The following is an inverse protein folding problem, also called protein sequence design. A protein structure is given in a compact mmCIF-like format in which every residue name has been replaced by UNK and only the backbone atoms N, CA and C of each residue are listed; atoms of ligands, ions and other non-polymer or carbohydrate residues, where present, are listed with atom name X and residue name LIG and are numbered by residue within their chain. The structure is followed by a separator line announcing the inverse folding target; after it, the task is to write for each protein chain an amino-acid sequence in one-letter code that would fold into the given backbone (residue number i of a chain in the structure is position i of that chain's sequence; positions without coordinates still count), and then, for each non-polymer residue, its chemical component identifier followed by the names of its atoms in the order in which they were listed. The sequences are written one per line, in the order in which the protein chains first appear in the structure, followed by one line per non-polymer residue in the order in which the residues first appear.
data_IF_844172405421
#
_entry.id   IF_844172405421
#
_cell.length_a   1.000
_cell.length_b   1.000
_cell.length_c   1.000
_cell.angle_alpha   90.00
_cell.angle_beta   90.00
_cell.angle_gamma   90.00
#
_symmetry.space_group_name_H-M   'P 1'
#
loop_
_entity.id
_entity.type
_entity.pdbx_description
1 polymer ?
#
# COMPACT_ATOMS: atom_id res chain seq x y z
N UNK A 1 45.03 -9.56 -74.14
CA UNK A 1 43.26 -9.42 -73.52
C UNK A 1 43.46 -9.83 -72.38
N UNK A 2 43.50 -7.99 -71.52
CA UNK A 2 42.97 -8.00 -70.32
C UNK A 2 41.58 -8.15 -70.20
N UNK A 3 40.68 -9.19 -69.52
CA UNK A 3 39.25 -9.30 -68.82
C UNK A 3 39.59 -7.79 -67.67
N UNK A 4 38.94 -6.73 -67.03
CA UNK A 4 38.83 -6.00 -66.38
C UNK A 4 37.81 -6.16 -65.22
N UNK A 5 38.02 -6.71 -63.75
CA UNK A 5 37.08 -7.81 -63.35
C UNK A 5 36.58 -6.10 -62.42
N UNK A 6 35.64 -5.59 -62.50
CA UNK A 6 34.87 -4.37 -61.88
C UNK A 6 34.15 -4.50 -60.46
N UNK A 7 34.77 -4.80 -59.11
CA UNK A 7 34.53 -4.90 -57.82
C UNK A 7 33.76 -4.28 -57.31
N UNK A 8 31.79 -4.51 -57.64
CA UNK A 8 31.28 -3.91 -57.08
C UNK A 8 30.72 -3.70 -55.16
N UNK A 9 31.72 -3.11 -54.75
CA UNK A 9 31.44 -3.06 -53.11
C UNK A 9 30.17 -2.13 -52.93
N UNK A 10 28.69 -3.11 -52.35
CA UNK A 10 27.68 -2.52 -52.12
C UNK A 10 28.11 -1.97 -50.15
N UNK A 11 27.59 -0.95 -50.29
CA UNK A 11 27.94 -0.52 -48.57
C UNK A 11 26.54 -0.92 -48.11
N UNK A 12 26.16 -1.87 -47.98
CA UNK A 12 25.42 -2.16 -46.44
C UNK A 12 25.23 -1.10 -45.52
N UNK A 13 24.82 -0.46 -45.17
CA UNK A 13 24.06 1.30 -44.20
C UNK A 13 23.61 0.11 -43.25
N UNK A 14 24.10 -0.50 -42.64
CA UNK A 14 23.17 -0.95 -41.43
C UNK A 14 22.81 0.19 -40.58
N UNK A 15 21.68 -0.43 -40.26
CA UNK A 15 20.33 1.13 -39.21
C UNK A 15 20.84 0.46 -38.26
N UNK A 16 21.55 1.04 -37.41
CA UNK A 16 21.28 0.20 -35.92
C UNK A 16 20.11 0.86 -35.14
N UNK A 17 18.67 0.00 -35.38
CA UNK A 17 18.00 0.22 -34.25
C UNK A 17 18.36 0.10 -32.80
N UNK A 18 18.95 1.39 -32.59
CA UNK A 18 19.07 1.37 -30.81
C UNK A 18 17.79 0.52 -30.09
N UNK A 19 18.19 -0.27 -29.75
CA UNK A 19 17.09 -1.13 -29.02
C UNK A 19 16.86 0.00 -27.59
N UNK A 20 15.52 0.30 -28.06
CA UNK A 20 14.88 1.81 -26.62
C UNK A 20 15.15 0.11 -25.58
N UNK A 21 16.05 0.81 -24.21
CA UNK A 21 15.63 0.48 -23.06
C UNK A 21 14.52 0.08 -22.98
N UNK A 22 13.63 -0.91 -22.28
CA UNK A 22 12.60 -0.82 -21.96
C UNK A 22 11.92 -0.39 -20.44
N UNK A 23 10.97 -0.03 -20.71
CA UNK A 23 10.35 0.64 -19.24
C UNK A 23 10.40 -1.10 -18.06
N UNK A 24 11.11 -0.70 -16.88
CA UNK A 24 10.96 -1.70 -15.76
C UNK A 24 10.20 -1.10 -14.76
N UNK A 25 8.97 -1.97 -14.63
CA UNK A 25 8.32 -1.73 -13.13
C UNK A 25 9.11 -2.73 -11.89
N UNK A 26 9.90 -1.76 -11.00
CA UNK A 26 10.19 -2.37 -9.87
C UNK A 26 9.04 -3.01 -9.34
N UNK A 27 8.67 -4.49 -8.52
CA UNK A 27 7.85 -4.53 -7.84
C UNK A 27 8.74 -5.51 -6.35
N UNK A 28 8.21 -4.73 -5.10
CA UNK A 28 8.96 -5.56 -4.01
C UNK A 28 8.29 -6.39 -3.50
N UNK A 29 7.93 -6.85 -4.19
CA UNK A 29 6.97 -8.53 -3.96
C UNK A 29 6.89 -9.47 -5.04
N UNK A 30 6.80 -11.01 -4.27
CA UNK A 30 6.97 -11.86 -4.74
C UNK A 30 5.65 -12.12 -6.11
N UNK A 31 5.77 -12.57 -7.21
CA UNK A 31 4.61 -12.98 -8.35
C UNK A 31 3.64 -13.47 -7.84
N UNK A 32 2.69 -12.95 -8.51
CA UNK A 32 1.30 -13.46 -8.02
C UNK A 32 0.48 -12.80 -6.64
N UNK A 33 1.40 -11.89 -6.02
CA UNK A 33 1.11 -10.94 -4.68
C UNK A 33 -0.05 -9.80 -5.50
N UNK A 34 -0.76 -9.32 -4.52
CA UNK A 34 -1.87 -8.16 -5.04
C UNK A 34 -1.04 -7.05 -5.57
N UNK A 35 0.07 -6.96 -5.29
CA UNK A 35 1.01 -5.29 -5.57
C UNK A 35 1.61 -6.16 -7.45
N UNK A 36 2.11 -7.60 -7.32
CA UNK A 36 2.88 -8.19 -8.51
C UNK A 36 1.95 -7.81 -9.58
N UNK A 37 0.37 -8.48 -8.90
CA UNK A 37 -0.69 -8.08 -10.15
C UNK A 37 -1.30 -7.01 -10.51
N UNK A 38 -1.13 -6.58 -9.71
CA UNK A 38 -1.66 -5.02 -10.15
C UNK A 38 -0.84 -4.31 -10.88
N UNK A 39 0.86 -4.70 -11.07
CA UNK A 39 1.73 -3.83 -11.48
C UNK A 39 1.76 -4.49 -12.78
N UNK A 40 1.12 -6.20 -13.07
CA UNK A 40 1.16 -6.18 -14.38
C UNK A 40 0.35 -6.45 -15.23
N UNK A 41 -0.65 -5.77 -14.58
CA UNK A 41 -2.19 -5.23 -15.17
C UNK A 41 -1.65 -3.55 -15.81
N UNK A 42 -0.72 -2.82 -14.47
CA UNK A 42 -0.59 -1.65 -15.26
C UNK A 42 0.35 -1.69 -16.45
N UNK A 43 1.42 -2.36 -16.12
CA UNK A 43 2.68 -2.67 -17.31
C UNK A 43 1.88 -2.89 -18.59
N UNK A 44 1.15 -3.70 -18.66
CA UNK A 44 0.49 -4.30 -19.69
C UNK A 44 -0.72 -2.91 -20.53
N UNK A 45 -1.31 -2.36 -19.34
CA UNK A 45 -2.35 -1.64 -20.18
C UNK A 45 -1.64 0.25 -20.15
N UNK A 46 -0.40 0.20 -19.64
CA UNK A 46 0.33 1.56 -19.78
C UNK A 46 1.74 1.45 -20.94
N UNK A 47 1.89 0.19 -21.48
CA UNK A 47 2.68 0.38 -23.22
C UNK A 47 2.20 0.66 -23.94
N UNK A 48 0.87 0.90 -24.79
CA UNK A 48 0.11 1.14 -25.57
C UNK A 48 0.01 2.55 -25.76
N UNK A 49 0.44 3.79 -24.35
CA UNK A 49 -0.13 4.50 -24.49
C UNK A 49 2.10 5.48 -24.10
N UNK A 50 2.60 4.58 -23.54
CA UNK A 50 4.59 5.16 -23.66
C UNK A 50 4.66 4.74 -25.40
N UNK A 51 4.21 3.69 -25.85
CA UNK A 51 4.35 3.68 -27.35
C UNK A 51 5.81 2.73 -26.84
N UNK A 52 6.16 2.10 -25.81
CA UNK A 52 7.40 1.04 -25.66
C UNK A 52 7.23 0.02 -24.56
N UNK A 53 7.82 -1.46 -24.66
CA UNK A 53 7.69 -2.04 -23.86
C UNK A 53 7.93 -1.32 -22.60
N UNK A 54 6.91 -2.02 -21.51
CA UNK A 54 6.99 -1.90 -20.01
C UNK A 54 6.98 -3.74 -19.19
N UNK A 55 8.47 -3.94 -19.22
CA UNK A 55 8.71 -5.07 -18.11
C UNK A 55 8.19 -4.97 -16.82
N UNK A 56 8.14 -6.23 -16.10
CA UNK A 56 7.77 -6.40 -14.31
C UNK A 56 9.27 -7.01 -13.88
N UNK A 57 9.70 -6.35 -13.20
CA UNK A 57 10.88 -6.96 -12.66
C UNK A 57 10.43 -7.21 -10.92
N UNK A 58 10.50 -8.42 -10.46
CA UNK A 58 10.31 -8.48 -8.88
C UNK A 58 11.32 -8.67 -8.13
N UNK A 59 11.50 -7.90 -6.95
CA UNK A 59 13.42 -8.03 -5.98
C UNK A 59 12.05 -8.33 -4.70
N UNK A 60 12.03 -9.16 -4.47
CA UNK A 60 11.23 -9.62 -2.98
C UNK A 60 12.31 -9.50 -2.07
N UNK A 61 11.29 -9.45 -0.40
CA UNK A 61 12.00 -9.68 0.52
C UNK A 61 11.29 -9.74 1.84
N UNK A 62 11.55 -9.26 2.98
CA UNK A 62 11.26 -9.10 4.16
C UNK A 62 10.62 -7.99 4.15
N UNK A 63 9.22 -7.56 4.75
CA UNK A 63 8.32 -6.29 4.65
C UNK A 63 8.51 -5.44 3.22
N UNK A 64 8.66 -5.97 2.57
CA UNK A 64 9.39 -5.44 1.03
C UNK A 64 9.99 -4.26 0.84
N UNK A 65 11.14 -4.49 1.78
CA UNK A 65 11.95 -3.63 2.26
C UNK A 65 13.43 -3.62 1.39
N UNK A 66 14.17 -4.71 0.80
CA UNK A 66 14.88 -4.91 0.33
C UNK A 66 14.86 -4.79 -1.07
N UNK A 67 13.33 -5.03 -1.62
CA UNK A 67 13.08 -4.31 -3.07
C UNK A 67 13.16 -2.85 -3.41
N UNK A 68 12.68 -1.88 -2.47
CA UNK A 68 12.91 -0.68 -2.69
C UNK A 68 13.94 -0.37 -1.87
N UNK A 69 15.12 -0.81 -0.90
CA UNK A 69 16.25 0.04 -0.82
C UNK A 69 17.32 -0.64 -2.30
N UNK A 70 16.79 -1.77 -3.06
CA UNK A 70 17.71 -1.54 -4.18
C UNK A 70 17.44 -0.71 -4.93
N UNK A 71 15.83 -0.20 -5.17
CA UNK A 71 15.58 0.81 -6.49
C UNK A 71 16.32 1.95 -5.65
N UNK A 72 16.71 2.64 -4.19
CA UNK A 72 16.84 3.59 -4.18
C UNK A 72 18.37 3.76 -4.08
N UNK A 73 19.21 2.58 -3.63
CA UNK A 73 20.12 2.95 -3.99
C UNK A 73 21.13 2.29 -5.38
N UNK A 74 20.77 1.42 -6.33
CA UNK A 74 21.24 1.30 -7.18
C UNK A 74 20.20 1.61 -8.55
N UNK A 75 18.81 1.38 -8.62
CA UNK A 75 18.40 1.20 -9.45
C UNK A 75 17.37 2.85 -10.29
N UNK A 76 16.68 3.93 -9.30
CA UNK A 76 16.68 4.73 -9.51
C UNK A 76 17.39 5.87 -10.46
N UNK A 77 18.13 5.64 -10.68
CA UNK A 77 19.36 6.44 -11.78
C UNK A 77 19.29 6.18 -13.14
N UNK A 78 18.65 4.99 -13.03
CA UNK A 78 18.32 4.69 -14.86
C UNK A 78 16.79 5.27 -14.91
N UNK A 79 16.93 5.99 -15.84
CA UNK A 79 15.56 7.06 -16.16
C UNK A 79 14.19 5.96 -16.68
N UNK A 80 14.07 4.88 -16.95
CA UNK A 80 13.48 4.16 -17.54
C UNK A 80 12.92 3.29 -16.31
N UNK A 81 13.37 3.27 -15.27
CA UNK A 81 12.63 2.50 -14.21
C UNK A 81 12.12 3.27 -13.15
N UNK A 82 10.66 2.36 -12.82
CA UNK A 82 10.07 3.07 -12.23
C UNK A 82 9.72 2.19 -11.09
N UNK A 83 9.87 2.61 -9.63
CA UNK A 83 9.24 2.03 -8.41
C UNK A 83 7.90 1.87 -8.21
N UNK A 84 7.39 0.05 -8.22
CA UNK A 84 6.21 0.05 -7.50
C UNK A 84 5.65 0.19 -6.19
N UNK A 85 5.29 1.26 -5.19
CA UNK A 85 5.47 1.30 -4.21
C UNK A 85 3.91 0.66 -3.44
N UNK A 86 3.71 -0.09 -2.49
CA UNK A 86 2.55 -0.66 -1.81
C UNK A 86 2.55 0.12 -0.09
N UNK A 87 1.37 -0.11 0.27
CA UNK A 87 1.13 0.71 1.15
C UNK A 87 1.94 0.54 2.73
N UNK A 88 2.71 -0.72 2.57
CA UNK A 88 3.79 -1.60 3.47
C UNK A 88 4.85 -0.65 3.39
N UNK A 89 5.12 -0.34 2.14
CA UNK A 89 6.60 0.70 2.21
C UNK A 89 6.58 1.85 2.56
N UNK A 90 5.20 2.13 2.79
CA UNK A 90 4.95 3.96 3.41
C UNK A 90 5.19 3.60 4.92
N UNK A 91 4.59 2.43 5.32
CA UNK A 91 4.87 2.41 6.92
C UNK A 91 5.64 2.10 7.53
N UNK A 92 6.87 0.88 6.81
CA UNK A 92 8.42 0.36 6.90
C UNK A 92 9.36 2.23 6.83
N UNK A 93 8.91 2.99 5.63
CA UNK A 93 9.61 4.52 5.94
C UNK A 93 9.36 5.48 6.90
N UNK A 94 8.11 5.28 7.76
CA UNK A 94 7.89 5.60 9.31
C UNK A 94 9.18 5.55 9.94
N UNK A 95 8.60 3.52 10.20
CA UNK A 95 9.30 2.87 11.65
C UNK A 95 10.00 1.79 11.50
N UNK A 96 10.70 1.78 10.26
CA UNK A 96 11.90 1.07 9.97
C UNK A 96 13.13 1.57 10.01
N UNK A 97 14.19 0.74 9.72
CA UNK A 97 15.35 1.08 8.95
C UNK A 97 15.83 0.69 7.66
N UNK A 98 15.71 1.71 6.70
CA UNK A 98 15.34 1.38 5.73
C UNK A 98 16.26 3.05 4.94
N UNK A 99 16.86 2.28 3.85
CA UNK A 99 17.60 3.55 2.72
C UNK A 99 16.56 4.56 2.26
N UNK A 100 15.84 3.93 2.13
CA UNK A 100 15.20 4.75 0.75
C UNK A 100 14.52 5.83 1.23
N UNK A 101 13.78 7.17 0.99
CA UNK A 101 12.78 8.37 1.89
C UNK A 101 11.93 8.94 0.34
N UNK A 102 10.84 8.81 0.48
CA UNK A 102 10.25 9.03 -0.30
C UNK A 102 9.88 10.68 -0.81
N UNK A 103 10.56 11.60 -0.07
CA UNK A 103 10.56 13.06 -0.56
C UNK A 103 12.15 12.91 -1.55
N UNK A 104 12.64 12.19 -1.60
CA UNK A 104 13.63 11.48 -3.27
C UNK A 104 12.85 11.32 -4.15
N UNK A 105 11.86 11.31 -4.49
CA UNK A 105 11.19 10.99 -5.44
C UNK A 105 9.94 11.87 -6.15
N UNK A 106 9.52 11.79 -7.17
CA UNK A 106 7.98 12.06 -7.80
C UNK A 106 7.09 10.85 -8.13
N UNK A 107 6.10 10.99 -7.51
CA UNK A 107 4.65 10.74 -7.95
C UNK A 107 4.54 10.57 -9.43
N UNK A 108 4.05 9.35 -10.03
CA UNK A 108 3.45 9.31 -11.33
C UNK A 108 2.45 9.05 -11.18
N UNK A 109 1.93 8.05 -10.48
CA UNK A 109 0.11 8.19 -9.91
C UNK A 109 -0.27 7.19 -8.78
N UNK A 110 -0.84 7.15 -8.01
CA UNK A 110 -1.49 6.40 -6.57
C UNK A 110 -2.63 6.29 -6.77
N UNK A 111 -3.24 4.57 -7.35
CA UNK A 111 -4.65 4.27 -7.10
C UNK A 111 -4.54 4.39 -4.98
N UNK A 112 -5.70 5.33 -4.54
CA UNK A 112 -5.92 5.69 -3.46
C UNK A 112 -6.81 4.55 -2.71
N UNK A 113 -6.81 3.53 -2.61
CA UNK A 113 -7.57 2.09 -2.43
C UNK A 113 -7.31 1.67 -0.87
N UNK A 114 -8.28 1.23 -0.56
CA UNK A 114 -8.61 1.13 1.00
C UNK A 114 -7.89 -0.66 1.51
N UNK A 115 -8.65 -1.28 2.53
CA UNK A 115 -8.77 -2.59 2.79
C UNK A 115 -9.81 -2.78 3.51
N UNK A 116 -10.39 -4.05 3.42
CA UNK A 116 -11.79 -4.71 4.36
C UNK A 116 -11.20 -5.27 5.33
N UNK A 117 -11.97 -5.12 6.09
CA UNK A 117 -11.56 -6.09 7.42
C UNK A 117 -12.92 -6.63 7.19
N UNK A 118 -12.82 -8.09 7.88
CA UNK A 118 -14.19 -8.61 8.61
C UNK A 118 -13.79 -9.65 9.66
N UNK A 119 -14.99 -9.54 10.15
CA UNK A 119 -15.16 -11.03 11.59
C UNK A 119 -16.18 -12.16 10.91
N UNK A 120 -16.51 -13.12 11.96
CA UNK A 120 -17.27 -13.87 11.69
C UNK A 120 -18.78 -12.86 12.40
N UNK A 121 -19.87 -13.58 11.63
CA UNK A 121 -21.15 -13.20 12.39
C UNK A 121 -21.52 -13.12 13.58
N UNK A 122 -21.99 -12.04 14.50
CA UNK A 122 -22.23 -11.94 16.14
C UNK A 122 -21.06 -12.18 16.89
N UNK A 123 -19.91 -12.14 16.44
CA UNK A 123 -18.73 -11.79 17.11
C UNK A 123 -19.02 -10.83 17.94
N UNK A 124 -18.86 -10.34 19.60
CA UNK A 124 -19.20 -9.36 20.04
C UNK A 124 -17.88 -8.53 20.43
N UNK A 125 -17.72 -7.33 20.16
CA UNK A 125 -16.53 -6.60 20.25
C UNK A 125 -16.08 -6.28 21.56
N UNK A 126 -16.92 -6.18 22.40
CA UNK A 126 -16.91 -6.15 24.20
C UNK A 126 -16.81 -6.99 24.81
N UNK A 127 -16.83 -8.09 23.88
CA UNK A 127 -16.40 -9.34 25.04
C UNK A 127 -15.84 -10.47 24.33
N UNK A 128 -15.38 -11.44 25.40
CA UNK A 128 -14.15 -12.53 24.52
C UNK A 128 -12.93 -12.65 23.96
N UNK A 129 -11.85 -13.15 23.51
CA UNK A 129 -10.57 -13.01 23.44
C UNK A 129 -10.86 -13.39 22.12
N UNK A 130 -10.09 -12.47 21.12
CA UNK A 130 -9.85 -12.62 19.40
C UNK A 130 -8.51 -13.18 19.17
N UNK A 131 -8.58 -13.92 18.50
CA UNK A 131 -7.11 -14.37 17.28
C UNK A 131 -7.08 -13.70 16.50
N UNK A 132 -6.01 -12.98 15.87
CA UNK A 132 -5.77 -12.39 14.99
C UNK A 132 -4.49 -13.00 14.61
N UNK A 133 -4.69 -13.21 13.38
CA UNK A 133 -3.42 -13.50 12.41
C UNK A 133 -2.85 -11.97 11.79
N UNK A 134 -1.20 -11.86 12.10
CA UNK A 134 -0.52 -10.59 11.76
C UNK A 134 0.47 -10.96 10.20
N UNK A 135 0.71 -10.28 9.32
CA UNK A 135 1.56 -10.78 8.36
C UNK A 135 3.16 -10.21 8.96
N UNK A 136 3.97 -10.37 7.78
CA UNK A 136 5.78 -9.86 8.15
C UNK A 136 5.71 -8.55 8.50
N UNK A 137 4.70 -7.41 7.97
CA UNK A 137 4.79 -6.18 8.20
C UNK A 137 4.04 -5.57 9.19
N UNK A 138 4.43 -4.13 9.43
CA UNK A 138 3.40 -3.61 9.73
C UNK A 138 2.35 -4.26 9.66
N UNK A 139 0.41 -3.65 10.34
CA UNK A 139 -0.67 -3.58 10.05
C UNK A 139 -1.46 -2.82 10.64
N UNK A 140 -1.65 -1.30 10.62
CA UNK A 140 -2.14 -0.42 11.16
C UNK A 140 -3.61 -0.53 11.27
N UNK A 141 -4.28 -1.91 11.08
CA UNK A 141 -5.36 -2.57 10.82
C UNK A 141 -5.61 -2.81 12.21
N UNK A 142 -4.65 -3.34 13.29
CA UNK A 142 -4.33 -3.96 14.77
C UNK A 142 -4.71 -2.68 15.52
N UNK A 143 -4.03 -1.53 15.05
CA UNK A 143 -4.66 -0.56 16.16
C UNK A 143 -5.84 -0.12 16.04
N UNK A 144 -6.67 -0.10 15.11
CA UNK A 144 -7.99 0.42 14.92
C UNK A 144 -8.98 -0.98 15.19
N UNK A 145 -8.48 -2.27 15.41
CA UNK A 145 -9.28 -3.35 16.54
C UNK A 145 -8.95 -2.94 17.19
N UNK A 146 -7.72 -3.08 18.11
CA UNK A 146 -7.30 -2.68 19.87
C UNK A 146 -8.38 -1.48 20.44
N UNK A 147 -8.15 -0.69 19.39
CA UNK A 147 -9.88 0.32 20.08
C UNK A 147 -11.00 -0.20 20.01
N UNK A 148 -11.89 -0.67 18.84
CA UNK A 148 -12.80 -1.17 18.46
C UNK A 148 -13.04 -2.55 19.84
N UNK A 149 -11.87 -3.57 19.77
CA UNK A 149 -12.21 -3.95 21.41
C UNK A 149 -12.58 -3.55 22.61
N UNK A 150 -11.38 -2.70 22.74
CA UNK A 150 -11.00 -2.07 23.73
C UNK A 150 -12.26 -0.47 24.30
N UNK A 151 -12.36 0.17 23.45
CA UNK A 151 -13.11 1.30 23.54
C UNK A 151 -12.20 2.80 23.71
N UNK A 152 -12.90 3.66 24.93
CA UNK A 152 -12.40 4.53 25.34
C UNK A 152 -11.75 4.20 26.36
N UNK A 153 -10.54 4.65 26.28
CA UNK A 153 -9.50 4.46 27.92
C UNK A 153 -9.94 5.91 28.90
N UNK A 154 -9.39 5.20 29.91
CA UNK A 154 -9.80 6.45 30.66
C UNK A 154 -8.63 7.36 31.37
N UNK A 155 -7.55 7.18 30.57
CA UNK A 155 -6.80 8.08 30.68
C UNK A 155 -6.69 8.93 29.41
N UNK A 156 -7.78 8.94 28.02
CA UNK A 156 -7.31 9.56 27.45
C UNK A 156 -7.50 8.35 26.00
N UNK A 157 -6.67 7.43 25.96
CA UNK A 157 -6.47 6.84 24.96
C UNK A 157 -5.13 6.88 25.06
N UNK A 158 -4.37 6.86 25.96
CA UNK A 158 -2.69 6.47 25.69
C UNK A 158 -2.40 5.27 25.17
N UNK A 159 -0.86 4.92 24.76
CA UNK A 159 -0.79 3.96 24.09
C UNK A 159 -0.41 2.83 25.53
N UNK A 160 -0.27 2.69 26.48
CA UNK A 160 0.12 2.19 27.66
C UNK A 160 -1.44 1.59 28.08
N UNK A 161 -2.48 1.96 27.91
CA UNK A 161 -3.85 1.43 28.28
C UNK A 161 -4.46 0.58 27.69
N UNK A 162 -4.17 0.91 26.07
CA UNK A 162 -4.42 0.23 25.06
C UNK A 162 -3.72 -1.30 24.89
N UNK A 163 -2.18 -0.92 25.26
CA UNK A 163 -0.99 -2.02 25.00
C UNK A 163 -1.74 -3.18 26.26
N UNK A 164 -2.51 -2.63 27.51
CA UNK A 164 -2.82 -3.28 28.59
C UNK A 164 -4.18 -4.38 27.92
N UNK A 165 -4.67 -3.55 27.48
CA UNK A 165 -5.98 -4.18 27.48
C UNK A 165 -5.97 -5.29 26.02
N UNK A 166 -5.17 -4.68 25.16
CA UNK A 166 -4.23 -5.68 23.88
C UNK A 166 -3.84 -7.09 23.85
N UNK A 167 -3.03 -7.05 24.79
CA UNK A 167 -2.22 -8.09 25.63
C UNK A 167 -3.43 -8.78 26.63
N UNK A 168 -4.05 -8.49 27.23
CA UNK A 168 -5.49 -9.41 27.58
C UNK A 168 -6.36 -9.82 26.68
N UNK A 169 -7.10 -8.72 25.30
CA UNK A 169 -7.67 -9.61 24.65
C UNK A 169 -7.63 -10.24 23.70
N UNK A 170 -6.45 -9.79 22.93
CA UNK A 170 -5.78 -10.47 21.89
C UNK A 170 -4.54 -11.81 21.75
N UNK A 171 -4.80 -12.77 21.34
CA UNK A 171 -3.87 -13.86 20.69
C UNK A 171 -3.29 -13.29 19.32
N UNK A 172 -2.03 -12.51 19.61
CA UNK A 172 -1.55 -12.18 18.20
C UNK A 172 -0.58 -12.98 17.68
N UNK A 173 -1.10 -13.34 16.59
CA UNK A 173 0.20 -14.92 15.52
C UNK A 173 0.28 -14.00 14.21
N UNK A 174 2.03 -14.38 14.41
CA UNK A 174 2.96 -13.65 13.52
C UNK A 174 3.21 -14.66 12.59
N UNK A 175 3.56 -13.90 11.07
CA UNK A 175 4.77 -14.60 9.93
C UNK A 175 3.61 -15.23 9.10
N UNK A 176 2.37 -15.32 9.30
CA UNK A 176 0.94 -15.86 9.05
C UNK A 176 0.98 -15.46 7.21
N UNK A 177 0.82 -15.99 6.24
CA UNK A 177 1.17 -16.01 4.53
C UNK A 177 0.03 -15.22 4.56
N UNK A 178 -1.05 -14.82 3.54
CA UNK A 178 -2.42 -14.46 3.33
C UNK A 178 -2.64 -15.42 2.88
N UNK A 179 -2.54 -16.74 2.21
CA UNK A 179 -3.10 -17.73 2.22
C UNK A 179 -3.46 -18.11 3.57
N UNK A 180 -2.76 -18.51 4.14
CA UNK A 180 -2.74 -19.18 5.59
C UNK A 180 -4.23 -18.59 6.49
N UNK A 181 -3.43 -17.12 6.31
CA UNK A 181 -4.67 -15.89 7.27
C UNK A 181 -6.23 -16.23 6.83
N UNK A 182 -6.46 -16.35 5.41
CA UNK A 182 -7.25 -16.25 4.94
C UNK A 182 -8.34 -18.47 4.97
N UNK A 183 -7.06 -18.78 5.35
CA UNK A 183 -8.14 -20.79 4.97
C UNK A 183 -8.48 -20.34 7.04
N UNK A 184 -7.15 -20.27 7.58
CA UNK A 184 -7.42 -19.81 9.10
C UNK A 184 -8.65 -19.21 9.46
N UNK A 185 -9.26 -18.02 8.77
CA UNK A 185 -10.37 -17.43 9.09
C UNK A 185 -11.38 -18.13 8.71
N UNK A 186 -11.43 -18.67 7.37
CA UNK A 186 -12.68 -19.50 7.12
C UNK A 186 -12.70 -20.91 7.85
N UNK A 187 -11.91 -21.41 8.78
CA UNK A 187 -11.62 -22.24 9.77
C UNK A 187 -12.35 -22.09 10.53
N UNK A 188 -12.14 -20.82 11.03
CA UNK A 188 -12.35 -20.59 12.73
C UNK A 188 -11.18 -20.35 13.34
N UNK A 189 -10.01 -20.52 12.82
CA UNK A 189 -8.84 -20.12 13.65
C UNK A 189 -8.48 -19.02 13.87
N UNK A 190 -9.16 -17.74 13.03
CA UNK A 190 -8.35 -16.58 12.50
C UNK A 190 -10.48 -15.83 13.28
N UNK A 191 -10.02 -15.02 13.69
CA UNK A 191 -11.11 -14.07 14.23
C UNK A 191 -11.95 -12.93 13.43
N UNK A 192 -10.55 -12.61 12.65
CA UNK A 192 -10.40 -11.48 11.56
C UNK A 192 -9.86 -11.49 10.28
N UNK A 193 -10.53 -11.67 8.72
CA UNK A 193 -10.39 -11.53 7.97
C UNK A 193 -9.43 -9.98 7.48
N UNK A 194 -8.74 -9.88 7.14
CA UNK A 194 -8.14 -8.75 6.24
C UNK A 194 -7.50 -8.65 4.71
N UNK A 195 -8.11 -7.87 3.50
CA UNK A 195 -8.33 -8.10 2.57
C UNK A 195 -8.15 -6.97 1.85
N UNK A 196 -8.22 -7.32 0.53
CA UNK A 196 -8.11 -5.98 -0.52
C UNK A 196 -9.72 -5.91 -0.94
N UNK A 197 -9.90 -4.76 -1.35
CA UNK A 197 -11.67 -4.88 -2.04
C UNK A 197 -12.26 -5.94 -2.56
N UNK A 198 -11.50 -6.40 -3.54
CA UNK A 198 -11.45 -7.12 -4.46
C UNK A 198 -11.60 -8.66 -3.98
N UNK A 199 -10.72 -9.22 -2.90
CA UNK A 199 -10.27 -10.19 -2.58
C UNK A 199 -11.35 -11.04 -1.83
N UNK A 200 -11.85 -9.78 -0.68
CA UNK A 200 -13.32 -9.70 -0.10
C UNK A 200 -14.67 -10.08 -0.64
N UNK A 201 -14.42 -9.23 -1.89
CA UNK A 201 -15.72 -9.81 -2.44
C UNK A 201 -15.79 -10.99 -3.13
N UNK A 202 -14.56 -11.52 -3.66
CA UNK A 202 -14.16 -13.02 -3.89
C UNK A 202 -14.62 -13.93 -3.12
N UNK A 203 -14.21 -13.69 -1.69
CA UNK A 203 -13.54 -14.86 -1.07
C UNK A 203 -14.63 -14.68 0.18
N UNK A 204 -15.25 -14.01 0.41
CA UNK A 204 -16.06 -13.59 1.88
C UNK A 204 -17.33 -12.98 1.49
N UNK A 205 -17.57 -12.29 0.93
CA UNK A 205 -19.12 -11.47 0.56
C UNK A 205 -19.93 -12.79 0.36
N UNK A 206 -21.35 -12.44 1.04
CA UNK A 206 -22.16 -13.37 0.69
C UNK A 206 -21.72 -14.63 0.91
N UNK A 207 -20.73 -15.14 1.74
CA UNK A 207 -20.54 -16.44 3.04
C UNK A 207 -21.28 -16.29 3.77
N UNK A 208 -21.90 -17.31 4.17
CA UNK A 208 -22.36 -17.15 5.75
C UNK A 208 -21.77 -17.28 6.87
N UNK A 209 -21.62 -16.86 7.73
CA UNK A 209 -21.29 -16.45 9.08
C UNK A 209 -20.13 -15.57 9.04
N UNK A 210 -20.09 -15.13 7.88
CA UNK A 210 -18.91 -13.94 7.90
C UNK A 210 -19.91 -12.21 7.32
N UNK A 211 -18.95 -11.07 7.86
CA UNK A 211 -19.41 -10.15 7.99
C UNK A 211 -18.34 -8.91 7.64
N UNK A 212 -18.63 -8.34 6.91
CA UNK A 212 -18.11 -7.12 6.60
C UNK A 212 -17.70 -6.06 8.04
N UNK A 213 -16.65 -6.23 8.77
CA UNK A 213 -16.73 -5.48 9.88
C UNK A 213 -16.54 -4.17 9.49
N UNK A 214 -15.91 -3.47 9.56
CA UNK A 214 -15.37 -2.01 8.81
C UNK A 214 -14.03 -1.93 7.68
N UNK A 215 -14.08 -0.83 6.94
CA UNK A 215 -12.84 -0.42 6.41
C UNK A 215 -12.30 1.29 6.75
N UNK A 216 -10.92 1.21 6.02
CA UNK A 216 -11.05 2.74 7.12
C UNK A 216 -10.97 3.93 6.05
N UNK A 217 -12.02 3.80 5.19
CA UNK A 217 -11.57 4.95 3.99
C UNK A 217 -10.74 5.15 3.13
N UNK A 218 -10.43 6.09 2.58
CA UNK A 218 -9.83 6.93 1.35
C UNK A 218 -9.40 7.99 1.81
N UNK A 219 -8.12 8.80 1.45
CA UNK A 219 -7.65 10.32 1.95
C UNK A 219 -8.16 10.78 0.80
N UNK A 220 -9.19 12.04 1.03
CA UNK A 220 -9.46 13.46 0.49
C UNK A 220 -8.09 14.68 0.30
N UNK A 221 -7.69 14.60 -0.60
CA UNK A 221 -6.76 15.76 -0.63
C UNK A 221 -7.38 17.08 -0.65
N UNK A 222 -8.49 16.83 -0.86
CA UNK A 222 -8.81 18.85 -0.60
C UNK A 222 -9.23 18.82 0.54
N UNK A 223 -10.22 18.18 1.39
CA UNK A 223 -10.40 18.13 2.80
C UNK A 223 -9.09 17.76 3.55
N UNK A 224 -8.62 17.24 3.03
CA UNK A 224 -7.33 16.21 4.14
C UNK A 224 -7.72 15.09 5.18
N UNK A 225 -8.72 14.79 4.97
CA UNK A 225 -9.66 14.24 6.02
C UNK A 225 -9.80 12.83 5.38
N UNK A 226 -9.88 11.80 6.00
CA UNK A 226 -10.58 10.18 5.27
C UNK A 226 -11.93 10.61 5.18
N UNK A 227 -12.46 9.92 4.12
CA UNK A 227 -13.67 9.81 3.69
C UNK A 227 -14.25 8.37 3.16
N UNK A 228 -15.61 7.90 2.97
CA UNK A 228 -16.20 6.85 2.98
C UNK A 228 -15.28 6.03 2.15
N UNK A 229 -14.96 4.62 1.95
CA UNK A 229 -14.52 3.71 0.63
C UNK A 229 -15.72 3.96 0.11
N UNK A 230 -15.39 3.77 -1.32
CA UNK A 230 -16.75 4.11 -2.28
C UNK A 230 -17.33 2.95 -2.73
N UNK A 231 -16.58 2.18 -2.65
CA UNK A 231 -17.33 0.42 -2.76
C UNK A 231 -17.89 0.06 -1.81
N UNK A 232 -17.65 0.61 -0.17
CA UNK A 232 -18.29 -0.05 1.03
C UNK A 232 -18.57 0.89 1.64
N UNK A 233 -19.68 2.24 1.12
CA UNK A 233 -20.32 3.17 1.47
C UNK A 233 -20.71 2.70 3.62
N UNK A 234 -20.71 3.52 4.09
CA UNK A 234 -21.33 3.82 5.45
C UNK A 234 -20.62 2.14 6.30
N UNK A 235 -19.30 1.84 6.48
CA UNK A 235 -18.30 0.94 6.86
C UNK A 235 -17.31 1.61 7.39
N UNK A 236 -17.11 2.88 7.79
CA UNK A 236 -16.11 3.71 8.02
C UNK A 236 -15.85 2.87 9.41
N UNK A 237 -14.57 3.00 9.84
CA UNK A 237 -13.44 2.67 10.84
C UNK A 237 -14.55 3.77 12.37
N UNK A 238 -14.26 5.24 12.01
CA UNK A 238 -15.04 5.74 13.24
C UNK A 238 -16.12 6.33 13.21
N UNK A 239 -17.16 5.69 12.19
CA UNK A 239 -18.43 5.62 12.36
C UNK A 239 -19.02 4.56 12.99
N UNK A 240 -18.12 2.87 12.83
CA UNK A 240 -18.68 1.97 13.77
C UNK A 240 -17.76 1.82 15.34
N UNK A 241 -16.63 2.86 15.50
CA UNK A 241 -16.40 2.94 16.83
C UNK A 241 -17.32 3.96 17.58
N UNK A 242 -17.60 4.83 16.85
CA UNK A 242 -18.63 5.71 17.91
C UNK A 242 -20.21 5.20 17.41
N UNK A 243 -21.13 4.49 16.90
CA UNK A 243 -21.48 3.67 16.74
C UNK A 243 -21.68 2.24 18.36
N UNK A 244 -19.99 1.87 18.58
CA UNK A 244 -19.96 1.42 19.99
C UNK A 244 -20.00 1.76 21.17
N UNK A 245 -19.51 2.81 21.30
CA UNK A 245 -19.07 3.54 22.29
C UNK A 245 -19.42 4.52 22.65
N UNK A 246 -20.41 5.35 21.62
CA UNK A 246 -20.87 6.75 22.07
C UNK A 246 -19.74 7.69 21.14
N UNK A 247 -18.51 8.09 21.49
CA UNK A 247 -17.88 8.48 20.84
C UNK A 247 -16.83 8.61 19.50
N UNK A 248 -16.61 9.94 19.32
CA UNK A 248 -15.33 9.36 18.36
C UNK A 248 -13.93 9.27 18.56
N UNK A 249 -13.16 7.85 18.28
CA UNK A 249 -11.92 7.59 18.82
C UNK A 249 -11.19 8.38 18.51
N UNK A 250 -10.14 9.28 19.39
CA UNK A 250 -9.20 10.04 20.02
C UNK A 250 -8.20 9.22 20.51
N UNK A 251 -6.97 10.24 21.06
CA UNK A 251 -6.40 9.56 22.16
C UNK A 251 -4.88 9.30 21.33
N UNK A 252 -3.68 8.94 21.82
CA UNK A 252 -2.31 8.24 21.34
C UNK A 252 -2.34 7.41 20.46
N UNK A 253 -3.40 6.56 20.66
CA UNK A 253 -3.32 5.29 19.32
C UNK A 253 -3.59 6.16 18.35
N UNK A 254 -4.74 6.68 18.21
CA UNK A 254 -5.15 7.55 17.69
C UNK A 254 -4.88 7.76 16.50
N UNK A 255 -4.18 8.76 17.21
CA UNK A 255 -2.77 9.71 16.43
C UNK A 255 -1.49 8.96 15.49
N UNK A 256 -1.38 7.59 16.43
CA UNK A 256 -0.32 7.14 15.60
C UNK A 256 -0.71 5.72 14.40
N UNK A 257 -2.34 5.78 14.50
CA UNK A 257 -3.15 5.03 13.77
C UNK A 257 -3.40 6.18 12.36
N UNK A 258 -4.02 7.06 12.41
CA UNK A 258 -3.88 7.85 11.49
C UNK A 258 -2.70 7.97 11.02
N UNK A 259 -1.33 8.38 11.73
CA UNK A 259 -0.53 8.84 10.87
C UNK A 259 -0.17 7.04 9.78
N UNK A 260 0.28 6.07 10.38
CA UNK A 260 0.64 5.14 9.84
C UNK A 260 -0.39 4.80 8.67
N UNK A 261 -1.78 4.49 8.94
CA UNK A 261 -3.61 4.25 7.46
C UNK A 261 -3.08 5.48 6.81
N UNK A 262 -2.91 6.43 7.25
CA UNK A 262 -2.78 7.32 5.82
C UNK A 262 -1.69 7.35 5.24
N UNK A 263 -0.59 7.63 5.76
CA UNK A 263 0.94 7.08 4.69
C UNK A 263 0.35 5.54 3.70
N UNK A 264 0.43 4.31 4.32
CA UNK A 264 -0.06 3.02 4.01
C UNK A 264 -1.46 3.38 3.22
N UNK A 265 -2.81 3.85 2.75
CA UNK A 265 -3.77 3.76 1.77
C UNK A 265 -3.12 5.10 1.13
N UNK A 266 -2.69 5.70 1.17
CA UNK A 266 -2.63 7.10 -0.53
C UNK A 266 -1.37 6.39 -1.17
N UNK A 267 -0.37 5.45 -0.49
CA UNK A 267 0.18 5.12 -1.65
C UNK A 267 0.23 3.70 -1.79
N UNK A 268 -1.06 3.45 -1.60
CA UNK A 268 -0.94 1.53 -1.50
C UNK A 268 -1.25 0.73 -2.66
N UNK A 269 -1.08 1.63 -3.86
CA UNK A 269 -0.73 1.13 -5.30
C UNK A 269 -0.41 2.41 -5.88
N UNK A 270 1.28 2.57 -6.18
CA UNK A 270 1.87 3.70 -6.41
C UNK A 270 2.79 3.57 -7.53
N UNK A 271 3.46 4.45 -7.97
CA UNK A 271 4.25 4.29 -9.62
C UNK A 271 4.88 6.02 -8.77
N UNK A 272 6.52 5.43 -8.45
CA UNK A 272 7.59 6.59 -8.42
C UNK A 272 8.40 6.13 -9.54
N UNK A 273 9.30 7.50 -9.47
CA UNK A 273 10.57 7.37 -10.26
C UNK A 273 11.17 8.69 -9.15
N UNK A 274 12.47 8.67 -9.52
CA UNK A 274 13.50 9.27 -9.18
C UNK A 274 13.72 10.86 -9.49
N UNK A 275 13.47 11.77 -8.59
CA UNK A 275 13.22 13.22 -8.37
C UNK A 275 13.88 14.19 -9.51
N UNK A 276 13.41 14.61 -10.70
CA UNK A 276 14.30 14.95 -11.54
C UNK A 276 14.59 13.75 -13.02
N UNK A 277 13.59 12.91 -12.68
CA UNK A 277 13.69 11.86 -13.97
C UNK A 277 13.01 12.78 -15.06
N UNK A 278 13.78 12.77 -16.03
CA UNK A 278 13.70 13.16 -17.60
C UNK A 278 11.96 13.10 -18.13
N UNK A 279 11.87 11.34 -17.98
CA UNK A 279 10.22 10.97 -18.28
C UNK A 279 9.28 11.78 -17.48
N UNK A 280 9.32 11.84 -16.51
CA UNK A 280 7.75 12.17 -15.30
C UNK A 280 6.83 12.53 -16.12
N UNK A 281 7.10 13.78 -17.05
CA UNK A 281 5.83 14.70 -17.58
C UNK A 281 5.37 13.20 -19.01
N UNK A 282 6.08 12.65 -19.53
CA UNK A 282 5.73 11.14 -20.65
C UNK A 282 4.86 10.41 -19.75
N UNK A 283 5.33 9.55 -18.56
CA UNK A 283 4.70 9.02 -17.76
C UNK A 283 3.79 9.44 -17.32
N UNK A 284 3.41 10.26 -16.84
CA UNK A 284 2.27 11.15 -15.85
C UNK A 284 1.12 10.93 -16.78
N UNK A 285 1.59 12.26 -18.06
CA UNK A 285 0.76 11.85 -19.81
C UNK A 285 0.51 10.69 -19.82
N UNK A 286 1.12 9.20 -19.98
CA UNK A 286 0.54 8.23 -20.84
C UNK A 286 -0.60 7.59 -19.65
N UNK A 287 -0.13 7.65 -18.36
CA UNK A 287 -0.90 7.08 -17.20
C UNK A 287 -2.33 7.84 -17.46
N UNK A 288 -2.26 9.23 -17.26
CA UNK A 288 -3.39 9.95 -17.33
C UNK A 288 -4.48 9.46 -18.40
N UNK A 289 -4.26 9.22 -19.46
CA UNK A 289 -4.64 8.80 -21.25
C UNK A 289 -4.99 7.55 -20.12
N UNK A 290 -4.31 6.33 -19.98
CA UNK A 290 -4.75 4.48 -19.35
C UNK A 290 -5.68 4.59 -18.09
N UNK A 291 -5.57 5.80 -17.62
CA UNK A 291 -7.26 5.61 -16.97
C UNK A 291 -8.05 6.42 -17.36
N UNK A 292 -8.10 7.19 -18.09
CA UNK A 292 -9.22 7.81 -18.79
C UNK A 292 -9.44 6.76 -20.13
N UNK A 293 -8.95 6.07 -20.12
CA UNK A 293 -9.35 5.14 -21.47
C UNK A 293 -10.31 4.00 -21.14
N UNK A 294 -11.69 3.50 -21.14
CA UNK A 294 -12.61 2.44 -20.83
C UNK A 294 -12.28 1.48 -21.09
N UNK A 295 -11.66 1.07 -21.46
CA UNK A 295 -11.24 -0.45 -21.46
C UNK A 295 -10.08 -1.27 -20.77
N UNK A 296 -8.70 -0.16 -20.61
CA UNK A 296 -7.81 -0.16 -19.49
C UNK A 296 -8.44 -0.24 -18.52
N UNK A 297 -9.19 1.10 -17.82
CA UNK A 297 -9.95 1.40 -16.55
C UNK A 297 -10.53 0.81 -16.16
N UNK A 298 -11.38 -0.11 -17.09
CA UNK A 298 -12.50 -1.18 -16.60
C UNK A 298 -11.50 -2.46 -16.41
N UNK A 299 -10.32 -2.68 -16.97
CA UNK A 299 -9.72 -3.82 -16.75
C UNK A 299 -9.06 -3.56 -15.24
N UNK A 300 -8.38 -2.54 -15.02
CA UNK A 300 -7.72 -2.11 -13.55
C UNK A 300 -9.06 -2.47 -12.44
N UNK A 301 -10.60 -1.81 -12.75
CA UNK A 301 -11.32 -1.42 -11.38
C UNK A 301 -11.75 -3.60 -11.44
N UNK A 302 -11.81 -4.03 -12.26
CA UNK A 302 -12.41 -5.16 -12.48
C UNK A 302 -11.29 -6.59 -10.80
N UNK A 303 -10.32 -5.73 -11.26
CA UNK A 303 -9.37 -6.07 -10.24
C UNK A 303 -8.64 -5.71 -8.56
N UNK A 304 -9.30 -3.94 -8.86
CA UNK A 304 -9.07 -3.73 -7.72
C UNK A 304 -10.10 -2.90 -6.61
N UNK A 305 -11.22 -2.88 -7.69
CA UNK A 305 -12.19 -1.79 -7.25
C UNK A 305 -12.09 -0.43 -7.92
N UNK A 306 -12.98 0.10 -7.84
CA UNK A 306 -12.86 1.75 -8.72
C UNK A 306 -12.89 2.79 -7.40
N UNK A 307 -11.17 3.11 -7.50
CA UNK A 307 -10.53 4.06 -6.42
C UNK A 307 -10.29 5.60 -7.59
N UNK A 308 -10.26 6.26 -6.90
CA UNK A 308 -9.82 7.79 -7.68
C UNK A 308 -8.52 7.50 -7.69
N UNK A 309 -7.19 7.73 -8.45
CA UNK A 309 -6.15 8.17 -8.74
C UNK A 309 -6.03 9.55 -8.10
N UNK A 310 -4.68 9.45 -7.26
CA UNK A 310 -4.09 10.83 -6.89
C UNK A 310 -2.69 10.74 -7.77
N UNK A 311 -2.88 11.84 -8.38
CA UNK A 311 -1.69 12.45 -9.69
C UNK A 311 -0.93 13.95 -9.13
N UNK A 312 -1.40 14.37 -7.91
CA UNK A 312 -0.54 15.21 -7.50
C UNK A 312 0.19 15.10 -6.24
N UNK A 313 1.63 14.50 -6.59
CA UNK A 313 2.67 14.07 -5.82
C UNK A 313 3.02 15.00 -4.78
N UNK A 314 3.35 16.32 -5.40
CA UNK A 314 3.61 17.47 -3.68
C UNK A 314 2.65 17.48 -2.95
N UNK A 315 1.50 17.88 -3.38
CA UNK A 315 0.10 18.11 -2.52
C UNK A 315 0.05 16.36 -1.59
N UNK A 316 0.11 15.80 -2.06
CA UNK A 316 0.11 14.31 -1.97
C UNK A 316 1.51 14.06 -0.40
N UNK A 317 2.45 14.16 -0.81
CA UNK A 317 3.69 14.04 0.18
C UNK A 317 3.51 15.41 1.34
N UNK A 318 2.93 16.74 1.12
CA UNK A 318 2.44 17.62 2.03
C UNK A 318 1.96 17.27 3.24
N UNK A 319 1.12 16.89 2.75
CA UNK A 319 -0.51 16.26 3.39
C UNK A 319 0.31 14.49 4.87
N UNK A 320 1.06 14.44 3.72
CA UNK A 320 1.11 12.41 4.73
C UNK A 320 2.78 13.54 5.74
N UNK A 321 3.74 14.50 5.27
CA UNK A 321 4.56 14.99 5.70
C UNK A 321 3.77 16.12 7.07
N UNK A 322 2.88 16.66 6.57
CA UNK A 322 1.91 17.35 7.78
C UNK A 322 1.23 16.12 9.13
N UNK A 323 1.04 14.89 8.77
CA UNK A 323 0.77 14.30 9.64
C UNK A 323 1.62 13.55 10.77
N UNK A 324 3.00 13.45 10.45
CA UNK A 324 4.45 13.24 11.10
C UNK A 324 4.64 14.25 12.12
N UNK A 325 4.06 13.85 13.20
CA UNK A 325 4.43 14.41 14.67
C UNK A 325 5.24 13.74 15.25
N UNK A 326 6.30 14.05 16.31
CA UNK A 326 7.25 13.62 17.46
C UNK A 326 6.22 12.49 18.31
N UNK A 327 4.97 12.75 18.80
CA UNK A 327 4.29 12.13 19.63
C UNK A 327 4.01 10.86 18.80
N UNK A 328 3.31 11.27 17.52
CA UNK A 328 2.63 9.54 16.48
C UNK A 328 3.28 9.07 16.14
N UNK A 329 4.49 9.65 15.74
CA UNK A 329 5.84 8.46 15.83
C UNK A 329 6.77 7.50 16.39
N UNK A 330 6.75 8.63 17.66
CA UNK A 330 6.85 7.65 19.15
C UNK A 330 6.08 6.59 19.21
N UNK A 331 4.50 7.08 19.36
CA UNK A 331 3.28 6.21 19.79
C UNK A 331 3.36 4.70 18.49
N UNK A 332 3.55 5.37 17.34
CA UNK A 332 3.48 3.98 15.96
C UNK A 332 4.94 3.06 16.36
N UNK A 333 5.56 3.59 16.69
CA UNK A 333 7.12 2.92 16.80
C UNK A 333 7.02 2.06 17.83
N UNK A 334 6.57 2.57 18.76
CA UNK A 334 5.83 1.71 20.19
C UNK A 334 5.39 0.66 20.52
N UNK A 335 4.11 1.08 19.65
CA UNK A 335 3.28 0.19 19.34
C UNK A 335 3.28 -0.62 18.53
N UNK A 336 4.28 -0.40 17.67
CA UNK A 336 4.69 -1.93 16.29
C UNK A 336 5.41 -2.72 17.25
N UNK A 337 6.17 -2.20 18.20
CA UNK A 337 7.13 -3.02 18.92
C UNK A 337 6.72 -3.47 20.15
N UNK A 338 5.46 -3.02 20.60
CA UNK A 338 5.07 -4.11 22.03
C UNK A 338 3.53 -4.88 21.68
N UNK A 339 2.84 -4.68 20.70
CA UNK A 339 1.94 -4.97 20.27
C UNK A 339 2.28 -6.02 19.27
N UNK A 340 3.00 -5.87 18.67
CA UNK A 340 3.31 -7.17 17.07
C UNK A 340 4.75 -7.82 17.60
N UNK A 341 5.70 -7.32 18.27
CA UNK A 341 6.92 -7.45 18.67
C UNK A 341 7.79 -7.36 17.22
N UNK A 342 7.26 -6.85 16.63
CA UNK A 342 8.67 -6.07 15.56
C UNK A 342 9.62 -5.06 16.05
N UNK A 343 10.54 -5.21 15.20
CA UNK A 343 12.27 -4.00 15.62
C UNK A 343 11.65 -2.84 14.52
N UNK A 344 11.45 -1.45 15.49
CA UNK A 344 11.19 -0.77 14.60
C UNK A 344 12.08 0.51 15.32
N UNK A 345 12.19 1.34 15.15
CA UNK A 345 13.04 2.25 15.22
C UNK A 345 12.32 3.95 14.72
N UNK A 346 12.61 4.54 15.90
CA UNK A 346 12.13 6.46 15.96
C UNK A 346 13.54 6.65 15.05
N UNK A 347 12.55 7.38 13.98
CA UNK A 347 13.20 7.99 12.94
C UNK A 347 12.73 9.76 13.12
N UNK A 348 13.48 11.03 14.21
CA UNK A 348 13.90 12.37 13.99
C UNK A 348 14.08 12.70 12.95
N UNK A 349 14.50 12.05 12.42
CA UNK A 349 14.72 13.23 10.87
C UNK A 349 13.53 12.98 9.86
N UNK A 350 12.54 12.50 10.66
CA UNK A 350 11.29 12.54 9.49
C UNK A 350 10.61 14.06 9.90
N UNK A 351 10.91 14.86 11.18
CA UNK A 351 10.30 16.18 11.22
C UNK A 351 10.84 17.23 10.78
N UNK A 352 12.36 17.16 10.41
CA UNK A 352 12.81 18.53 9.65
C UNK A 352 12.12 18.24 8.35
#
# INVERSE_FOLDING_TARGET
MFKKLLLSAALTVGVATSALADYTLIVPQEPGKGTSVWAEIIAKNLEPFLGEPVVVRHIPGARDIPGFNKFHNDLRFDDKTIMVAHGGNGVSYLVDDVDYNYFDYELIGSMNNDIVLGKHTGADEKSGNWTIAGGSGFEPDAAAVAMLLCGPQADGGSIDAYLACWRERVTWVNGVSGGEKRLGFQNGEFDVARESPAAWKKFYEGIEGNELWFTHGILDLETKQQIADPNFPGTQFEDLYESLWGERPSGDLYEAYRLTRNWRDAIQKSLWVNKGNPNTEALRAALNEMINDPVASAEIYAKTGEYPWITDGPALLEILKGLITEKALKDAVRWNQEAYGFPSVYKPELLD
#
